data_IF_608914262283
#
_entry.id   IF_608914262283
#
_cell.length_a   1.000
_cell.length_b   1.000
_cell.length_c   1.000
_cell.angle_alpha   90.00
_cell.angle_beta   90.00
_cell.angle_gamma   90.00
#
_symmetry.space_group_name_H-M   'P 1'
#
loop_
_entity.id
_entity.type
_entity.pdbx_description
1 polymer ?
#
# COMPACT_ATOMS: atom_id res chain seq x y z
N UNK A 1 18.84 0.57 -8.23
CA UNK A 1 17.91 0.19 -7.27
C UNK A 1 17.80 -1.55 -7.76
N UNK A 2 17.77 -2.44 -7.03
CA UNK A 2 17.78 -4.24 -7.61
C UNK A 2 16.63 -5.02 -6.79
N UNK A 3 15.87 -5.20 -7.57
CA UNK A 3 14.77 -6.15 -7.28
C UNK A 3 15.97 -7.12 -6.07
N UNK A 4 14.74 -7.50 -5.22
CA UNK A 4 16.20 -8.68 -4.48
C UNK A 4 14.88 -9.90 -3.97
N UNK A 5 15.57 -10.92 -3.91
CA UNK A 5 14.95 -12.00 -3.56
C UNK A 5 14.31 -12.09 -2.28
N UNK A 6 13.25 -11.82 -1.77
CA UNK A 6 13.26 -12.14 -0.13
C UNK A 6 13.11 -13.55 0.30
N UNK A 7 13.34 -13.49 1.58
CA UNK A 7 13.22 -14.68 2.45
C UNK A 7 11.82 -15.36 1.93
N UNK A 8 12.09 -16.85 1.01
CA UNK A 8 10.83 -17.58 1.30
C UNK A 8 10.56 -17.31 -0.31
N UNK A 9 11.22 -16.65 -1.31
CA UNK A 9 11.18 -16.59 -2.75
C UNK A 9 9.90 -16.01 -3.10
N UNK A 10 9.66 -14.55 -1.95
CA UNK A 10 9.17 -13.29 -2.41
C UNK A 10 9.78 -12.47 -3.71
N UNK A 11 9.06 -11.67 -4.48
CA UNK A 11 9.82 -10.62 -5.35
C UNK A 11 9.27 -9.49 -4.03
N UNK A 12 10.92 -9.02 -3.95
CA UNK A 12 10.77 -7.53 -3.44
C UNK A 12 11.21 -6.22 -4.01
N UNK A 13 10.88 -5.61 -4.21
CA UNK A 13 11.40 -3.81 -4.89
C UNK A 13 11.41 -2.87 -3.78
N UNK A 14 12.75 -1.98 -3.50
CA UNK A 14 12.56 -0.68 -2.93
C UNK A 14 12.01 0.33 -3.57
N UNK A 15 10.87 1.04 -3.81
CA UNK A 15 10.92 1.96 -4.27
C UNK A 15 10.33 3.46 -3.48
N UNK A 16 10.88 4.14 -4.34
CA UNK A 16 10.89 5.46 -4.48
C UNK A 16 9.56 6.36 -3.92
N UNK A 17 8.26 6.96 -2.92
CA UNK A 17 7.57 7.55 -3.11
C UNK A 17 7.64 9.06 -3.18
N UNK A 18 6.89 9.37 -3.98
CA UNK A 18 7.10 10.83 -3.97
C UNK A 18 6.52 11.53 -3.09
N UNK A 19 6.96 12.46 -1.75
CA UNK A 19 6.52 12.91 -0.81
C UNK A 19 6.47 11.96 0.38
N UNK A 20 7.61 11.18 0.28
CA UNK A 20 7.85 10.22 1.39
C UNK A 20 9.89 9.78 1.42
N UNK A 21 10.22 10.08 2.90
CA UNK A 21 11.64 10.55 2.74
C UNK A 21 12.29 8.86 2.49
N UNK A 22 12.04 7.67 2.54
CA UNK A 22 12.18 6.61 3.11
C UNK A 22 11.30 5.52 1.95
N UNK A 23 12.76 5.06 1.28
CA UNK A 23 11.79 3.98 0.20
C UNK A 23 10.67 2.96 0.53
N UNK A 24 9.57 3.01 0.04
CA UNK A 24 8.96 1.78 0.88
C UNK A 24 9.36 0.50 -0.08
N UNK A 25 9.14 -0.69 1.23
CA UNK A 25 9.41 -2.29 1.09
C UNK A 25 8.42 -2.33 0.37
N UNK A 26 8.04 -3.02 -1.01
CA UNK A 26 6.97 -3.32 -1.85
C UNK A 26 7.59 -4.65 -2.15
N UNK A 27 5.63 -5.72 -2.16
CA UNK A 27 5.80 -6.98 -2.03
C UNK A 27 4.95 -6.37 -3.67
N UNK A 28 5.72 -7.47 -4.72
CA UNK A 28 4.88 -7.66 -6.02
C UNK A 28 4.63 -9.20 -5.49
N UNK A 29 3.14 -9.04 -5.78
CA UNK A 29 2.07 -9.66 -5.57
C UNK A 29 1.17 -9.92 -6.65
N UNK A 30 1.70 -11.18 -7.48
CA UNK A 30 0.62 -11.57 -8.65
C UNK A 30 -0.86 -12.27 -8.00
N UNK A 31 -0.69 -12.70 -6.80
CA UNK A 31 -2.25 -13.09 -6.29
C UNK A 31 -3.15 -12.08 -6.12
N UNK A 32 -2.76 -10.56 -5.76
CA UNK A 32 -3.25 -9.31 -5.11
C UNK A 32 -4.15 -8.95 -6.47
N UNK A 33 -5.74 -8.43 -6.46
CA UNK A 33 -5.99 -7.53 -7.52
C UNK A 33 -5.88 -6.16 -7.62
N UNK A 34 -5.37 -5.61 -6.48
CA UNK A 34 -5.31 -4.25 -6.50
C UNK A 34 -3.62 -4.12 -5.54
N UNK A 35 -3.61 -2.58 -5.20
CA UNK A 35 -2.54 -2.44 -4.85
C UNK A 35 -2.99 -1.57 -3.27
N UNK A 36 -2.42 -2.26 -2.31
CA UNK A 36 -2.40 -2.43 -1.09
C UNK A 36 -1.33 -1.53 -0.10
N UNK A 37 -1.69 -0.94 0.90
CA UNK A 37 -0.75 0.19 1.88
C UNK A 37 -0.92 -0.24 2.82
N UNK A 38 -0.09 -0.85 3.57
CA UNK A 38 -0.22 -0.59 5.17
C UNK A 38 -0.71 0.67 5.53
N UNK A 39 -1.48 1.13 6.91
CA UNK A 39 -1.84 2.78 6.83
C UNK A 39 -0.19 3.06 7.85
N UNK A 40 0.14 2.47 8.48
CA UNK A 40 1.34 2.93 9.23
C UNK A 40 2.78 3.21 8.02
N UNK A 41 3.28 2.32 7.50
CA UNK A 41 3.71 3.12 6.08
C UNK A 41 3.01 4.62 5.69
N UNK A 42 2.27 4.51 5.19
CA UNK A 42 1.96 5.93 4.45
C UNK A 42 1.35 6.67 5.63
N UNK A 43 0.91 6.95 7.17
CA UNK A 43 1.13 7.72 7.76
C UNK A 43 2.29 8.59 8.03
N UNK A 44 3.86 8.03 7.59
CA UNK A 44 4.92 8.89 7.96
C UNK A 44 4.88 10.36 6.93
N UNK A 45 3.93 10.21 6.14
CA UNK A 45 3.06 11.75 5.18
C UNK A 45 1.66 12.11 5.95
N UNK A 46 1.64 12.59 7.10
CA UNK A 46 0.62 12.81 7.44
C UNK A 46 -0.84 14.04 6.65
N UNK A 47 0.04 15.00 6.31
CA UNK A 47 -0.96 15.51 5.15
C UNK A 47 -1.60 14.84 4.02
N UNK A 48 -0.96 13.92 3.25
CA UNK A 48 -1.39 12.91 2.06
C UNK A 48 -2.18 12.03 3.22
N UNK A 49 -2.16 11.71 4.24
CA UNK A 49 -3.39 10.54 4.58
C UNK A 49 -4.27 11.42 5.29
N UNK A 50 -4.26 12.41 5.61
CA UNK A 50 -5.42 13.50 6.26
C UNK A 50 -6.19 13.83 5.02
N UNK A 51 -6.03 13.94 3.86
CA UNK A 51 -6.72 14.63 2.87
C UNK A 51 -7.44 13.18 2.31
N UNK A 52 -6.94 12.10 2.04
CA UNK A 52 -7.14 11.14 1.86
C UNK A 52 -8.24 10.20 2.85
N UNK A 53 -8.56 10.88 4.28
CA UNK A 53 -9.00 10.48 5.33
C UNK A 53 -10.36 11.08 5.09
N UNK A 54 -10.27 12.36 4.59
CA UNK A 54 -11.23 13.45 4.09
C UNK A 54 -12.12 12.96 3.44
N UNK A 55 -11.55 12.98 2.39
CA UNK A 55 -11.95 12.59 0.60
C UNK A 55 -12.92 11.04 0.79
N UNK A 56 -12.67 9.96 1.99
CA UNK A 56 -12.85 9.18 2.26
C UNK A 56 -14.21 8.97 3.00
N UNK A 57 -14.53 10.31 3.87
CA UNK A 57 -15.79 10.09 4.01
C UNK A 57 -16.87 10.07 3.38
N UNK A 58 -17.72 8.82 3.81
CA UNK A 58 -19.44 8.81 2.98
C UNK A 58 -19.07 7.70 1.92
N UNK A 59 -17.71 7.11 1.98
CA UNK A 59 -17.44 6.16 0.83
C UNK A 59 -17.52 4.46 1.66
N UNK A 60 -18.31 4.79 2.75
CA UNK A 60 -18.42 3.08 3.05
C UNK A 60 -17.20 2.46 3.25
N UNK A 61 -17.40 1.17 3.14
CA UNK A 61 -16.89 0.03 3.52
C UNK A 61 -16.28 -0.80 2.58
N UNK A 62 -14.65 -1.67 1.98
CA UNK A 62 -15.02 -2.74 1.44
C UNK A 62 -14.07 -3.78 2.29
N UNK A 63 -14.57 -5.29 1.47
CA UNK A 63 -14.27 -6.27 1.86
C UNK A 63 -13.14 -6.66 1.21
N UNK A 64 -12.12 -7.27 2.01
CA UNK A 64 -10.81 -7.90 1.42
C UNK A 64 -10.13 -8.83 2.11
N UNK A 65 -10.14 -10.09 1.52
CA UNK A 65 -9.82 -11.27 1.48
C UNK A 65 -8.16 -11.63 1.62
N UNK A 66 -7.47 -11.64 2.85
CA UNK A 66 -6.36 -11.96 2.95
C UNK A 66 -5.60 -13.55 2.90
N UNK A 67 -4.65 -13.17 2.58
CA UNK A 67 -3.37 -14.47 1.92
C UNK A 67 -3.92 -15.61 3.34
N UNK A 68 -4.54 -15.60 4.42
CA UNK A 68 -4.44 -16.20 5.21
C UNK A 68 -6.70 -16.97 4.96
N UNK A 69 -6.86 -16.59 4.49
CA UNK A 69 -8.23 -16.70 4.02
C UNK A 69 -9.36 -16.02 4.66
N UNK A 70 -9.18 -14.82 5.30
CA UNK A 70 -9.91 -14.00 6.21
C UNK A 70 -10.36 -13.22 5.24
N UNK A 71 -11.45 -12.54 5.54
CA UNK A 71 -11.73 -11.50 4.71
C UNK A 71 -12.00 -10.37 5.94
N UNK A 72 -11.52 -9.26 5.61
CA UNK A 72 -11.73 -8.32 6.61
C UNK A 72 -12.51 -6.99 5.80
N UNK A 73 -13.27 -6.24 6.78
CA UNK A 73 -13.91 -5.13 6.47
C UNK A 73 -13.19 -4.13 6.87
N UNK A 74 -12.63 -3.24 5.91
CA UNK A 74 -11.91 -1.52 6.16
C UNK A 74 -13.02 -0.67 5.57
N UNK A 75 -12.69 0.54 6.54
CA UNK A 75 -12.83 2.23 5.76
C UNK A 75 -12.51 2.06 4.17
N UNK A 76 -13.20 2.49 3.20
CA UNK A 76 -12.56 2.55 1.91
C UNK A 76 -11.67 3.73 1.59
N UNK A 77 -10.51 3.73 1.80
CA UNK A 77 -9.60 4.51 2.18
C UNK A 77 -8.59 4.48 0.75
N UNK A 78 -8.48 5.36 -0.07
CA UNK A 78 -7.46 5.27 -1.13
C UNK A 78 -6.63 6.46 -1.08
N UNK A 79 -5.76 5.99 -1.69
CA UNK A 79 -4.40 7.15 -1.91
C UNK A 79 -3.67 6.84 -3.30
N UNK A 80 -3.65 8.00 -4.15
CA UNK A 80 -2.34 7.82 -5.29
C UNK A 80 -0.76 8.07 -4.75
N UNK A 81 -0.42 7.46 -5.08
CA UNK A 81 0.98 7.55 -4.55
C UNK A 81 1.71 7.23 -5.84
N UNK A 82 2.37 8.18 -6.34
CA UNK A 82 3.65 8.05 -7.12
C UNK A 82 4.96 6.70 -6.72
N UNK A 83 4.80 6.35 -7.45
CA UNK A 83 5.81 5.65 -7.15
C UNK A 83 6.65 4.93 -8.27
N UNK A 84 8.35 4.92 -7.86
CA UNK A 84 9.52 4.60 -9.18
C UNK A 84 10.20 3.63 -8.40
N UNK A 85 10.68 3.04 -9.24
CA UNK A 85 11.65 1.97 -9.15
C UNK A 85 11.60 1.54 -10.23
N UNK A 86 13.64 1.58 -10.80
CA UNK A 86 14.04 1.02 -11.94
C UNK A 86 13.42 1.46 -12.96
N UNK A 87 12.98 1.33 -14.38
CA UNK A 87 12.16 2.40 -15.52
C UNK A 87 11.02 2.29 -15.01
N UNK A 88 10.27 1.52 -14.11
CA UNK A 88 8.71 2.15 -13.51
C UNK A 88 8.69 3.64 -12.36
N UNK A 89 7.75 3.97 -12.86
CA UNK A 89 7.45 5.52 -12.56
C UNK A 89 6.24 5.72 -12.69
N UNK A 90 5.17 5.54 -11.85
CA UNK A 90 3.67 5.39 -12.59
C UNK A 90 2.81 6.26 -11.00
N UNK A 91 1.97 7.01 -11.28
CA UNK A 91 1.00 7.11 -9.82
C UNK A 91 -0.21 6.25 -10.04
N UNK A 92 0.28 4.97 -8.83
CA UNK A 92 -1.26 4.44 -9.03
C UNK A 92 -2.38 4.68 -7.55
N UNK A 93 -3.41 3.83 -7.70
CA UNK A 93 -4.51 3.95 -6.59
C UNK A 93 -4.18 2.56 -5.76
N UNK A 94 -3.40 3.05 -4.20
CA UNK A 94 -3.73 1.90 -2.99
C UNK A 94 -4.66 2.18 -2.15
N UNK A 95 -5.47 0.86 -1.88
CA UNK A 95 -6.15 0.75 -0.70
C UNK A 95 -5.29 0.50 0.36
N UNK A 96 -5.91 1.71 1.48
CA UNK A 96 -5.16 1.62 2.97
C UNK A 96 -5.89 0.82 3.75
N UNK A 97 -5.10 -0.10 3.80
CA UNK A 97 -5.43 -1.22 4.91
C UNK A 97 -4.73 -0.99 6.34
N UNK A 98 -5.61 -1.26 7.62
CA UNK A 98 -5.01 -1.42 9.07
C UNK A 98 -4.68 -2.90 9.12
N UNK A 99 -2.93 -3.40 8.95
CA UNK A 99 -2.78 -4.35 9.45
C UNK A 99 -1.60 -4.42 10.42
N UNK A 100 -2.05 -3.49 11.39
CA UNK A 100 -0.90 -3.59 12.09
C UNK A 100 -1.57 -4.39 13.37
N UNK A 101 -2.33 -5.06 13.61
CA UNK A 101 -2.71 -6.23 14.43
C UNK A 101 -2.96 -7.64 13.77
N UNK A 102 -1.88 -7.64 12.19
CA UNK A 102 -1.65 -9.08 12.05
C UNK A 102 -0.50 -9.27 12.01
N UNK A 103 0.56 -8.46 12.05
CA UNK A 103 2.00 -8.52 12.38
C UNK A 103 2.26 -9.50 13.41
#
# INVERSE_FOLDING_TARGET
MSAEKGSGGLLVVHARVRGYELPFRVLIDSGASKNFARRQTVASNSNKLTDALRESKGEGTVSVQLADGNVITVPRIHMDLAVKFEDFDSSEQFTVLEMDKYD
#
